data_IF_932321468234
#
_entry.id   IF_932321468234
#
_cell.length_a   1.000
_cell.length_b   1.000
_cell.length_c   1.000
_cell.angle_alpha   90.00
_cell.angle_beta   90.00
_cell.angle_gamma   90.00
#
_symmetry.space_group_name_H-M   'P 1'
#
loop_
_entity.id
_entity.type
_entity.pdbx_description
1 polymer ?
#
# COMPACT_ATOMS: atom_id res chain seq x y z
N UNK A 1 -12.86 -11.79 -10.02
CA UNK A 1 -11.38 -11.04 -9.26
C UNK A 1 -10.78 -11.68 -8.76
N UNK A 2 -9.42 -12.41 -9.23
CA UNK A 2 -8.60 -13.59 -9.13
C UNK A 2 -7.98 -13.11 -8.30
N UNK A 3 -8.47 -13.39 -7.01
CA UNK A 3 -7.18 -13.73 -5.76
C UNK A 3 -6.76 -14.91 -5.31
N UNK A 4 -7.06 -15.77 -6.06
CA UNK A 4 -6.33 -17.05 -5.71
C UNK A 4 -4.81 -17.61 -6.07
N UNK A 5 -3.97 -18.55 -5.46
CA UNK A 5 -2.67 -19.06 -6.20
C UNK A 5 -2.14 -18.65 -7.33
N UNK A 6 -3.22 -18.34 -8.32
CA UNK A 6 -3.47 -18.19 -9.85
C UNK A 6 -2.65 -17.21 -10.06
N UNK A 7 -3.21 -15.86 -9.26
CA UNK A 7 -3.18 -14.88 -9.45
C UNK A 7 -1.58 -14.16 -9.89
N UNK A 8 -1.27 -13.58 -10.95
CA UNK A 8 -0.15 -12.71 -11.43
C UNK A 8 0.17 -12.26 -10.17
N UNK A 9 1.20 -12.14 -9.46
CA UNK A 9 2.39 -11.52 -8.72
C UNK A 9 3.75 -11.05 -9.65
N UNK A 10 3.91 -9.77 -8.88
CA UNK A 10 5.10 -9.14 -9.39
C UNK A 10 5.43 -8.44 -8.17
N UNK A 11 7.01 -8.36 -8.09
CA UNK A 11 8.08 -8.14 -6.85
C UNK A 11 8.18 -6.42 -7.55
N UNK A 12 7.67 -5.11 -6.98
CA UNK A 12 7.91 -4.30 -6.80
C UNK A 12 8.71 -3.69 -5.74
N UNK A 13 9.90 -2.94 -6.15
CA UNK A 13 10.52 -1.95 -5.22
C UNK A 13 9.98 -0.94 -4.51
N UNK A 14 9.93 -0.86 -3.38
CA UNK A 14 9.06 0.44 -2.96
C UNK A 14 9.47 0.57 -1.25
N UNK A 15 9.24 1.73 -1.09
CA UNK A 15 9.68 2.34 0.51
C UNK A 15 7.75 2.23 1.13
N UNK A 16 7.92 1.65 2.48
CA UNK A 16 6.33 1.44 2.97
C UNK A 16 6.60 1.86 4.45
N UNK A 17 5.70 3.08 4.65
CA UNK A 17 5.63 3.94 5.82
C UNK A 17 4.61 3.97 6.40
N UNK A 18 4.58 3.77 7.79
CA UNK A 18 3.31 3.98 8.56
C UNK A 18 2.59 5.72 8.39
N UNK A 19 1.17 5.49 7.80
CA UNK A 19 0.86 6.26 8.28
C UNK A 19 0.15 6.44 9.42
N UNK A 20 0.74 7.36 10.33
CA UNK A 20 -0.01 7.59 11.55
C UNK A 20 -1.28 8.33 11.77
N UNK A 21 -1.75 7.21 12.14
CA UNK A 21 -3.51 7.20 12.44
C UNK A 21 -3.68 8.36 13.24
N UNK A 22 -4.41 9.61 12.94
CA UNK A 22 -4.78 10.34 13.97
C UNK A 22 -5.79 10.14 15.10
N UNK A 23 -5.98 8.49 15.24
CA UNK A 23 -7.16 8.11 15.79
C UNK A 23 -6.42 7.59 17.10
N UNK A 24 -6.80 8.72 18.34
CA UNK A 24 -6.38 8.70 19.70
C UNK A 24 -6.66 7.12 19.80
N UNK A 25 -5.28 6.39 20.58
CA UNK A 25 -5.47 4.92 20.90
C UNK A 25 -6.39 5.10 22.37
N UNK A 26 -7.17 4.11 22.22
CA UNK A 26 -8.32 4.23 23.88
C UNK A 26 -7.23 3.17 24.57
N UNK A 27 -6.60 3.46 25.60
CA UNK A 27 -5.82 3.33 26.74
C UNK A 27 -6.79 1.16 26.66
N UNK A 28 -5.77 0.27 26.00
CA UNK A 28 -5.99 -1.14 26.26
C UNK A 28 -6.26 -1.62 24.94
N UNK A 29 -6.38 -0.81 24.00
CA UNK A 29 -6.04 -1.74 22.16
C UNK A 29 -4.86 -1.29 22.14
N UNK A 30 -4.12 -2.08 20.60
CA UNK A 30 -2.85 -2.19 20.29
C UNK A 30 -3.49 -1.65 18.90
N UNK A 31 -2.64 -0.19 18.71
CA UNK A 31 -3.07 0.21 17.54
C UNK A 31 -2.39 -0.28 16.42
N UNK A 32 -3.07 -0.94 16.10
CA UNK A 32 -3.02 -1.50 14.57
C UNK A 32 -2.87 -0.37 13.57
N UNK A 33 -2.28 0.03 13.02
CA UNK A 33 -1.67 1.17 12.27
C UNK A 33 -1.94 0.52 11.02
N UNK A 34 -3.20 0.77 10.46
CA UNK A 34 -4.15 -0.05 9.52
C UNK A 34 -3.91 0.54 8.26
N UNK A 35 -3.17 1.96 8.01
CA UNK A 35 -2.78 2.24 6.75
C UNK A 35 -1.45 2.79 6.70
N UNK A 36 -1.09 2.38 5.64
CA UNK A 36 0.49 2.73 4.98
C UNK A 36 0.18 3.52 4.09
N UNK A 37 1.28 4.23 3.52
CA UNK A 37 2.02 4.55 2.52
C UNK A 37 3.15 4.01 1.86
N UNK A 38 2.94 4.54 0.52
CA UNK A 38 3.71 3.14 -0.45
C UNK A 38 4.14 4.32 -1.30
N UNK A 39 5.98 4.11 -1.38
CA UNK A 39 6.10 4.41 -2.57
C UNK A 39 6.93 4.13 -3.51
N UNK A 40 6.79 3.82 -4.74
CA UNK A 40 7.47 3.07 -5.33
C UNK A 40 7.66 3.96 -6.92
N UNK A 41 8.93 3.09 -8.14
CA UNK A 41 9.03 3.81 -9.25
C UNK A 41 7.92 2.44 -10.45
N UNK A 42 7.77 1.49 -9.47
CA UNK A 42 6.79 0.74 -10.51
C UNK A 42 5.20 1.18 -10.29
N UNK A 43 4.51 1.35 -11.73
CA UNK A 43 2.93 1.66 -11.63
C UNK A 43 2.13 0.60 -11.14
N UNK A 44 1.31 1.01 -10.24
CA UNK A 44 0.60 0.67 -9.34
C UNK A 44 -0.94 0.71 -9.52
N UNK A 45 -1.76 -0.12 -9.31
CA UNK A 45 -3.13 0.56 -9.68
C UNK A 45 -4.06 0.11 -8.37
N UNK A 46 -5.20 1.00 -8.62
CA UNK A 46 -6.11 0.89 -7.41
C UNK A 46 -6.59 -0.60 -6.92
N UNK A 47 -6.71 -1.36 -8.04
CA UNK A 47 -6.76 -2.95 -8.22
C UNK A 47 -6.23 -3.57 -7.39
N UNK A 48 -4.98 -3.59 -7.55
CA UNK A 48 -4.18 -4.54 -7.37
C UNK A 48 -3.64 -4.14 -5.45
N UNK A 49 -2.88 -5.35 -5.03
CA UNK A 49 -2.91 -6.06 -3.78
C UNK A 49 -1.18 -5.85 -3.43
N UNK A 50 -1.46 -5.66 -2.47
CA UNK A 50 0.34 -5.89 -2.04
C UNK A 50 0.60 -6.41 -0.76
N UNK A 51 1.38 -7.71 -1.32
CA UNK A 51 1.83 -8.62 0.25
C UNK A 51 2.86 -8.16 0.55
N UNK A 52 3.07 -7.87 1.85
CA UNK A 52 4.58 -7.48 2.16
C UNK A 52 4.03 -8.30 3.79
N UNK A 53 5.31 -8.75 4.35
CA UNK A 53 5.88 -9.45 5.80
C UNK A 53 4.61 -10.49 6.11
N UNK A 54 4.11 -11.54 4.86
CA UNK A 54 2.98 -12.26 4.92
C UNK A 54 1.80 -11.39 5.29
N UNK A 55 1.62 -10.05 4.93
CA UNK A 55 0.56 -9.74 5.22
C UNK A 55 -0.40 -8.97 3.88
N UNK A 56 -1.57 -8.96 3.67
CA UNK A 56 -2.25 -8.53 2.27
C UNK A 56 -2.99 -6.80 2.71
N UNK A 57 -2.21 -6.18 1.69
CA UNK A 57 -2.79 -4.83 2.00
C UNK A 57 -3.89 -4.15 0.97
N UNK A 58 -4.39 -3.53 0.76
CA UNK A 58 -5.24 -2.63 -0.70
C UNK A 58 -4.73 -1.81 -0.50
N UNK A 59 -4.76 -1.37 -1.97
CA UNK A 59 -4.67 0.05 -2.64
C UNK A 59 -5.54 0.83 -3.01
N UNK A 60 -5.48 2.20 -1.62
CA UNK A 60 -6.52 2.95 -1.36
C UNK A 60 -6.70 4.11 -2.75
N UNK A 61 -7.77 4.30 -3.12
CA UNK A 61 -8.22 5.25 -4.37
C UNK A 61 -6.85 5.25 -5.76
N UNK A 62 -6.90 5.72 -6.54
CA UNK A 62 -6.25 5.77 -7.68
C UNK A 62 -4.89 6.38 -6.95
N UNK A 63 -3.65 5.52 -7.18
CA UNK A 63 -2.03 5.85 -6.91
C UNK A 63 -2.12 7.35 -7.63
N UNK A 64 -1.12 7.92 -6.83
CA UNK A 64 -0.60 9.50 -7.31
C UNK A 64 0.21 9.36 -8.37
N UNK A 65 0.69 10.28 -9.17
CA UNK A 65 1.93 10.12 -9.94
C UNK A 65 2.37 11.11 -9.65
N UNK A 66 3.77 11.24 -9.13
CA UNK A 66 4.83 12.21 -8.88
C UNK A 66 5.78 12.26 -9.68
N UNK A 67 6.14 13.37 -11.25
CA UNK A 67 7.59 13.13 -11.47
C UNK A 67 8.62 14.27 -10.81
N UNK A 68 9.23 14.44 -9.87
CA UNK A 68 10.02 14.90 -9.28
C UNK A 68 11.56 15.75 -9.98
N UNK A 69 11.38 14.38 -11.13
CA UNK A 69 12.74 15.19 -12.01
C UNK A 69 11.88 14.17 -13.81
N UNK A 70 12.57 14.99 -14.90
CA UNK A 70 11.85 14.60 -15.94
C UNK A 70 13.01 12.92 -15.76
N UNK A 71 11.48 11.91 -16.31
CA UNK A 71 12.03 10.31 -16.53
C UNK A 71 12.48 10.26 -15.15
N UNK A 72 11.80 10.86 -14.01
CA UNK A 72 11.90 9.93 -12.20
C UNK A 72 10.29 9.74 -12.37
N UNK A 73 9.30 9.10 -12.37
CA UNK A 73 8.26 8.51 -12.00
C UNK A 73 8.40 8.02 -10.54
N UNK A 74 7.68 8.14 -9.61
CA UNK A 74 7.23 7.69 -8.44
C UNK A 74 5.73 8.21 -8.52
N UNK A 75 5.55 6.89 -8.05
CA UNK A 75 3.97 6.42 -7.42
C UNK A 75 3.73 6.66 -6.08
N UNK A 76 2.65 7.30 -5.71
CA UNK A 76 2.53 7.60 -4.15
C UNK A 76 0.86 6.61 -4.01
N UNK A 77 0.84 5.76 -3.12
CA UNK A 77 -0.53 5.44 -2.51
C UNK A 77 -1.08 5.01 -0.96
N UNK A 78 -1.87 5.18 -0.75
CA UNK A 78 -2.08 4.35 0.57
C UNK A 78 -2.22 3.32 0.38
N UNK A 79 -2.44 2.35 1.67
CA UNK A 79 -2.29 0.74 1.69
C UNK A 79 -3.00 0.64 2.68
N UNK A 80 -4.03 0.08 2.93
CA UNK A 80 -4.90 -0.35 3.58
C UNK A 80 -4.81 -2.17 4.27
N UNK A 81 -4.95 -2.61 5.10
CA UNK A 81 -4.92 -3.82 5.69
C UNK A 81 -5.89 -4.48 4.64
N UNK A 82 -6.17 -5.35 4.17
CA UNK A 82 -7.33 -5.96 3.79
C UNK A 82 -7.55 -7.06 4.65
N UNK A 83 -8.99 -6.70 5.24
CA UNK A 83 -9.56 -7.78 6.03
C UNK A 83 -10.30 -9.13 5.22
N UNK A 84 -9.26 -10.68 5.51
CA UNK A 84 -9.98 -11.72 4.41
C UNK A 84 -9.90 -12.79 5.70
#
# INVERSE_FOLDING_TARGET
MDYGPAASRRTVRGMMQPRTSTTSSEPGRQAVTGSWWLFTLDPIAARERVEHDGRVYQVEGDPERWEPRPGRVHYETTLTHADG
#
